data_IF_235974949867
#
_entry.id   IF_235974949867
#
_cell.length_a   1.000
_cell.length_b   1.000
_cell.length_c   1.000
_cell.angle_alpha   90.00
_cell.angle_beta   90.00
_cell.angle_gamma   90.00
#
_symmetry.space_group_name_H-M   'P 1'
#
loop_
_entity.id
_entity.type
_entity.pdbx_description
1 polymer ?
#
# COMPACT_ATOMS: atom_id res chain seq x y z
N UNK A 1 -38.29 0.18 -8.71
CA UNK A 1 -36.73 -0.53 -8.18
C UNK A 1 -37.03 -0.80 -7.24
N UNK A 2 -36.52 -2.58 -7.60
CA UNK A 2 -36.25 -3.37 -6.17
C UNK A 2 -35.43 -2.76 -5.04
N UNK A 3 -35.47 -3.05 -3.71
CA UNK A 3 -33.86 -3.28 -3.19
C UNK A 3 -34.01 -4.72 -2.59
N UNK A 4 -32.69 -4.70 -1.89
CA UNK A 4 -31.83 -5.86 -2.19
C UNK A 4 -30.68 -6.11 -0.79
N UNK A 5 -30.20 -6.44 -0.51
CA UNK A 5 -29.38 -6.76 0.46
C UNK A 5 -27.91 -6.79 -0.40
N UNK A 6 -27.35 -5.97 0.34
CA UNK A 6 -25.97 -5.72 -0.91
C UNK A 6 -25.00 -7.28 -0.29
N UNK A 7 -24.45 -7.34 -1.95
CA UNK A 7 -23.33 -8.57 -1.83
C UNK A 7 -22.55 -8.50 -1.14
N UNK A 8 -22.04 -7.60 -0.75
CA UNK A 8 -20.51 -7.16 0.10
C UNK A 8 -21.09 -6.97 1.54
N UNK A 9 -21.81 -7.63 2.11
CA UNK A 9 -22.14 -7.89 3.59
C UNK A 9 -21.53 -9.36 4.01
N UNK A 10 -21.10 -8.88 5.47
CA UNK A 10 -20.59 -10.43 5.83
C UNK A 10 -21.44 -10.55 7.06
N UNK A 11 -21.88 -11.32 7.56
CA UNK A 11 -23.02 -11.08 8.90
C UNK A 11 -23.11 -12.77 9.52
N UNK A 12 -23.01 -12.39 10.94
CA UNK A 12 -23.22 -13.33 11.94
C UNK A 12 -24.69 -13.10 12.57
N UNK A 13 -25.42 -14.17 12.46
CA UNK A 13 -26.25 -13.97 13.86
C UNK A 13 -25.87 -14.39 15.28
N UNK A 14 -26.10 -13.48 16.29
CA UNK A 14 -25.37 -13.77 17.80
C UNK A 14 -26.75 -13.56 18.71
N UNK A 15 -27.58 -13.83 19.56
CA UNK A 15 -28.08 -13.94 20.72
C UNK A 15 -29.39 -12.58 20.16
N UNK A 16 -30.04 -13.12 18.90
CA UNK A 16 -31.05 -12.39 18.59
C UNK A 16 -30.70 -11.25 17.91
N UNK A 17 -29.09 -11.07 17.83
CA UNK A 17 -28.79 -9.96 17.32
C UNK A 17 -28.27 -10.30 15.94
N UNK A 18 -27.78 -9.50 14.53
CA UNK A 18 -27.24 -9.47 13.52
C UNK A 18 -26.26 -8.38 13.67
N UNK A 19 -24.73 -8.63 13.69
CA UNK A 19 -23.61 -8.72 13.42
C UNK A 19 -23.23 -8.17 11.59
N UNK A 20 -23.13 -7.32 11.23
CA UNK A 20 -22.73 -7.07 9.95
C UNK A 20 -22.09 -5.77 9.32
N UNK A 21 -21.07 -6.69 9.01
CA UNK A 21 -19.89 -5.62 7.87
C UNK A 21 -20.29 -5.13 6.76
N UNK A 22 -20.39 -4.34 6.07
CA UNK A 22 -20.53 -4.15 4.42
C UNK A 22 -19.13 -3.85 4.11
N UNK A 23 -18.38 -4.76 3.42
CA UNK A 23 -16.87 -4.82 3.04
C UNK A 23 -16.62 -3.39 1.87
N UNK A 24 -17.75 -3.04 1.17
CA UNK A 24 -17.66 -1.84 0.18
C UNK A 24 -18.17 -0.48 0.58
N UNK A 25 -18.67 -0.51 1.75
CA UNK A 25 -19.26 0.56 2.39
C UNK A 25 -18.25 1.03 3.62
N UNK A 26 -17.50 0.09 4.47
CA UNK A 26 -16.73 -0.31 5.57
C UNK A 26 -17.75 -0.23 6.77
N UNK A 27 -18.88 0.16 6.71
CA UNK A 27 -19.70 0.35 7.93
C UNK A 27 -19.71 -0.96 8.45
N UNK A 28 -19.65 -0.80 9.50
CA UNK A 28 -19.86 -2.20 11.05
C UNK A 28 -21.23 -2.10 11.80
N UNK A 29 -22.46 -2.50 11.83
CA UNK A 29 -23.60 -2.82 12.82
C UNK A 29 -23.95 -3.82 12.95
N UNK A 30 -24.65 -3.50 14.07
CA UNK A 30 -25.80 -4.35 15.30
C UNK A 30 -27.04 -4.08 15.19
N UNK A 31 -27.75 -5.13 14.82
CA UNK A 31 -28.99 -4.13 14.89
C UNK A 31 -30.06 -6.05 15.31
N UNK A 32 -31.03 -5.55 15.93
CA UNK A 32 -32.25 -6.90 16.01
C UNK A 32 -32.58 -7.38 14.98
N UNK A 33 -32.39 -8.90 14.79
CA UNK A 33 -32.62 -9.80 13.63
C UNK A 33 -33.60 -9.28 12.96
N UNK A 34 -34.96 -9.03 13.72
CA UNK A 34 -36.29 -8.59 13.43
C UNK A 34 -36.09 -7.16 12.04
N UNK A 35 -35.05 -6.08 12.69
CA UNK A 35 -34.85 -4.82 12.11
C UNK A 35 -33.57 -5.62 10.82
N UNK A 36 -33.49 -6.59 10.97
CA UNK A 36 -32.19 -6.62 9.62
C UNK A 36 -33.37 -7.14 8.44
N UNK A 37 -33.51 -6.61 7.47
CA UNK A 37 -34.34 -6.41 6.47
C UNK A 37 -34.87 -5.07 5.29
N UNK A 38 -34.92 -5.50 4.12
CA UNK A 38 -34.64 -4.76 3.00
C UNK A 38 -35.24 -3.24 3.27
N UNK A 39 -36.49 -3.36 4.16
CA UNK A 39 -37.34 -2.30 4.59
C UNK A 39 -37.04 -1.00 5.36
N UNK A 40 -35.55 -1.31 5.97
CA UNK A 40 -35.12 -0.41 6.73
C UNK A 40 -33.99 0.41 6.20
N UNK A 41 -34.55 1.53 6.63
CA UNK A 41 -33.72 3.21 6.27
C UNK A 41 -32.45 2.92 6.85
N UNK A 42 -32.36 2.80 7.86
CA UNK A 42 -31.09 2.90 8.56
C UNK A 42 -29.71 1.69 7.56
N UNK A 43 -30.39 0.96 7.27
CA UNK A 43 -29.62 -0.19 6.79
C UNK A 43 -29.27 0.61 5.34
N UNK A 44 -30.19 0.79 4.43
CA UNK A 44 -30.49 1.42 3.00
C UNK A 44 -28.87 2.98 3.26
N UNK A 45 -28.75 3.28 4.15
CA UNK A 45 -28.00 4.46 4.70
C UNK A 45 -26.79 4.00 4.74
N UNK A 46 -26.22 2.90 5.43
CA UNK A 46 -25.33 2.63 5.97
C UNK A 46 -24.72 1.77 4.70
N UNK A 47 -25.51 1.10 3.60
CA UNK A 47 -25.06 0.67 2.46
C UNK A 47 -25.08 -0.91 2.46
N UNK A 48 -25.87 -1.76 3.00
CA UNK A 48 -25.88 -2.68 3.76
C UNK A 48 -27.69 -3.42 2.67
N UNK A 49 -28.22 -2.19 2.67
CA UNK A 49 -29.25 -2.45 1.56
C UNK A 49 -29.59 -1.71 0.12
N UNK A 50 -29.04 -1.74 -0.81
CA UNK A 50 -29.06 -1.21 -2.19
C UNK A 50 -30.14 -1.76 -3.52
N UNK A 51 -30.25 -0.61 -3.98
CA UNK A 51 -30.81 -0.90 -5.15
C UNK A 51 -30.59 -2.20 -6.04
N UNK A 52 -30.98 -2.84 -6.67
CA UNK A 52 -31.07 -3.92 -7.75
C UNK A 52 -29.52 -3.38 -8.72
N UNK A 53 -28.26 -4.04 -8.64
CA UNK A 53 -27.41 -3.48 -9.53
C UNK A 53 -26.43 -2.22 -8.84
N UNK A 54 -26.76 -1.46 -7.85
CA UNK A 54 -26.42 -0.55 -7.34
C UNK A 54 -24.34 -0.72 -6.48
N UNK A 55 -24.43 -2.16 -6.08
CA UNK A 55 -23.31 -2.75 -5.45
C UNK A 55 -22.88 -3.05 -6.76
N UNK A 56 -22.41 -3.46 -7.77
CA UNK A 56 -21.66 -3.44 -9.07
C UNK A 56 -21.19 -2.15 -9.61
N UNK A 57 -21.95 -1.63 -9.54
CA UNK A 57 -21.90 0.45 -10.37
C UNK A 57 -20.98 1.13 -9.58
N UNK A 58 -21.30 1.35 -7.92
CA UNK A 58 -20.35 1.54 -6.98
C UNK A 58 -19.19 0.83 -6.88
N UNK A 59 -19.15 -0.32 -7.12
CA UNK A 59 -17.66 -1.67 -6.93
C UNK A 59 -16.66 -0.76 -8.18
N UNK A 60 -17.34 -0.49 -9.17
CA UNK A 60 -17.06 -0.23 -10.66
C UNK A 60 -16.42 1.14 -10.42
N UNK A 61 -17.01 1.86 -9.65
CA UNK A 61 -16.71 3.64 -9.73
C UNK A 61 -15.47 3.58 -8.93
N UNK A 62 -15.61 3.06 -7.84
CA UNK A 62 -14.25 3.33 -6.70
C UNK A 62 -13.44 2.40 -7.56
N UNK A 63 -13.38 1.28 -7.56
CA UNK A 63 -12.07 0.43 -8.89
C UNK A 63 -11.83 1.60 -10.21
N UNK A 64 -12.77 1.78 -10.43
CA UNK A 64 -11.83 2.61 -11.92
C UNK A 64 -11.32 4.09 -10.98
N UNK A 65 -12.07 4.85 -10.04
CA UNK A 65 -11.22 6.01 -9.41
C UNK A 65 -9.88 5.77 -8.91
N UNK A 66 -9.54 4.33 -8.47
CA UNK A 66 -8.07 4.16 -8.28
C UNK A 66 -7.55 3.96 -9.22
N UNK A 67 -7.79 2.94 -10.11
CA UNK A 67 -7.17 2.79 -11.32
C UNK A 67 -6.45 4.08 -11.98
N UNK A 68 -7.27 4.78 -12.20
CA UNK A 68 -7.66 5.81 -13.08
C UNK A 68 -6.68 7.16 -11.78
N UNK A 69 -6.32 7.22 -10.58
CA UNK A 69 -5.79 8.20 -9.90
C UNK A 69 -4.44 8.73 -10.35
N UNK A 70 -4.32 9.61 -11.12
CA UNK A 70 -2.78 9.42 -11.08
C UNK A 70 -2.24 10.87 -9.93
N UNK A 71 -3.05 10.96 -9.28
CA UNK A 71 -2.86 12.07 -8.12
C UNK A 71 -1.88 11.35 -6.60
N UNK A 72 -2.27 10.06 -7.03
CA UNK A 72 -1.34 9.14 -5.49
C UNK A 72 -0.70 8.11 -6.35
N UNK A 73 0.45 8.17 -6.40
CA UNK A 73 1.63 7.28 -6.59
C UNK A 73 2.65 6.33 -5.51
N UNK A 74 1.88 5.36 -5.42
CA UNK A 74 2.63 4.62 -4.13
C UNK A 74 3.85 3.31 -5.07
N UNK A 75 5.17 3.53 -4.86
CA UNK A 75 5.70 2.85 -5.41
C UNK A 75 6.35 1.70 -4.68
N UNK A 76 6.61 0.65 -4.77
CA UNK A 76 7.66 -0.35 -4.11
C UNK A 76 8.68 -0.21 -5.37
N UNK A 77 10.15 0.01 -4.33
CA UNK A 77 11.85 0.27 -5.45
C UNK A 77 12.29 -0.50 -5.02
N UNK A 78 12.93 -1.67 -5.67
CA UNK A 78 13.47 -2.70 -5.04
C UNK A 78 15.28 -2.11 -6.08
N UNK A 79 15.96 -1.60 -5.12
CA UNK A 79 17.22 -1.37 -5.72
C UNK A 79 18.48 -2.71 -5.85
N UNK A 80 18.27 -3.75 -5.31
CA UNK A 80 18.88 -4.60 -5.97
C UNK A 80 18.33 -5.93 -5.32
N UNK A 81 18.41 -7.01 -5.58
CA UNK A 81 17.95 -8.71 -5.11
C UNK A 81 18.55 -8.90 -4.73
N UNK A 82 20.11 -9.21 -4.19
CA UNK A 82 21.00 -9.27 -3.70
C UNK A 82 21.16 -8.73 -2.14
N UNK A 83 21.09 -9.44 -0.95
CA UNK A 83 20.93 -9.79 0.24
C UNK A 83 22.30 -9.96 0.68
N UNK A 84 23.08 -9.49 2.00
CA UNK A 84 23.96 -9.62 2.53
C UNK A 84 23.34 -10.62 3.94
N UNK A 85 22.01 -11.77 4.07
CA UNK A 85 21.82 -12.29 4.61
C UNK A 85 21.22 -13.28 4.09
N UNK A 86 21.10 -14.36 4.66
CA UNK A 86 20.51 -15.69 4.14
C UNK A 86 19.33 -16.74 5.38
N UNK A 87 18.18 -15.47 5.69
CA UNK A 87 17.70 -15.48 6.18
C UNK A 87 16.37 -17.14 5.84
N UNK A 88 16.30 -18.12 6.87
CA UNK A 88 15.81 -19.37 6.40
C UNK A 88 14.28 -19.59 5.81
N UNK A 89 13.80 -18.18 6.14
CA UNK A 89 12.20 -18.52 6.22
C UNK A 89 11.96 -16.80 4.88
N UNK A 90 12.97 -16.36 4.39
CA UNK A 90 12.83 -15.53 3.42
C UNK A 90 12.12 -15.85 2.23
N UNK A 91 11.22 -15.03 2.19
CA UNK A 91 10.13 -15.41 0.61
C UNK A 91 10.58 -14.45 -0.55
N UNK A 92 11.89 -13.78 -0.75
CA UNK A 92 13.00 -13.73 -1.47
C UNK A 92 13.40 -15.07 -1.79
N UNK A 93 14.11 -15.65 -1.34
CA UNK A 93 14.92 -17.17 -1.39
C UNK A 93 14.82 -17.38 -3.07
N UNK A 94 13.73 -17.72 -3.58
CA UNK A 94 13.70 -17.93 -4.88
C UNK A 94 14.14 -16.90 -6.08
N UNK A 95 14.07 -15.52 -5.32
CA UNK A 95 14.16 -14.72 -6.99
C UNK A 95 15.27 -14.28 -6.36
N UNK A 96 16.58 -14.09 -5.50
CA UNK A 96 17.61 -13.78 -4.61
C UNK A 96 18.72 -13.36 -6.34
N UNK A 97 18.50 -12.68 -6.50
CA UNK A 97 19.65 -12.35 -7.81
C UNK A 97 21.24 -11.45 -7.27
N UNK A 98 22.27 -11.52 -7.41
CA UNK A 98 23.32 -10.61 -7.40
C UNK A 98 23.25 -9.41 -8.22
N UNK A 99 22.11 -9.00 -9.11
CA UNK A 99 22.27 -7.81 -9.35
C UNK A 99 21.48 -6.42 -8.98
N UNK A 100 22.07 -5.75 -9.37
CA UNK A 100 22.03 -4.42 -8.57
C UNK A 100 21.20 -3.40 -9.99
N UNK A 101 20.44 -2.40 -9.49
CA UNK A 101 19.47 -1.82 -10.49
C UNK A 101 20.71 -0.75 -11.02
N UNK A 102 20.78 -1.03 -12.24
CA UNK A 102 21.24 0.22 -13.08
C UNK A 102 20.87 1.45 -13.70
N UNK A 103 22.12 2.10 -13.52
CA UNK A 103 21.08 4.11 -13.79
C UNK A 103 20.39 4.41 -14.62
N UNK A 104 20.14 3.58 -15.50
CA UNK A 104 18.95 3.76 -16.49
C UNK A 104 17.57 3.43 -16.19
N UNK A 105 17.86 1.98 -14.92
CA UNK A 105 16.57 2.07 -14.37
C UNK A 105 15.73 2.79 -13.51
N UNK A 106 16.87 3.35 -12.97
CA UNK A 106 17.21 4.78 -12.00
C UNK A 106 16.52 5.96 -12.69
N UNK A 107 16.78 5.95 -13.73
CA UNK A 107 16.72 7.47 -14.49
C UNK A 107 15.01 7.33 -15.26
N UNK A 108 14.83 6.32 -15.72
CA UNK A 108 13.22 5.75 -15.70
C UNK A 108 12.41 6.06 -14.94
N UNK A 109 12.48 5.42 -13.70
CA UNK A 109 11.94 5.42 -12.79
C UNK A 109 11.52 6.94 -11.88
N UNK A 110 12.47 7.78 -12.18
CA UNK A 110 12.54 9.67 -12.16
C UNK A 110 11.43 9.89 -13.32
N UNK A 111 11.54 10.06 -14.49
CA UNK A 111 11.49 10.47 -15.62
C UNK A 111 9.85 10.12 -15.38
N UNK A 112 9.80 8.70 -15.02
CA UNK A 112 8.26 8.23 -14.94
C UNK A 112 7.09 8.99 -13.90
N UNK A 113 8.23 8.89 -12.85
CA UNK A 113 7.49 10.23 -11.57
C UNK A 113 7.12 11.54 -11.78
N UNK A 114 8.05 11.49 -12.73
CA UNK A 114 7.88 13.28 -13.49
C UNK A 114 6.42 13.50 -14.60
N UNK A 115 6.42 12.43 -15.08
CA UNK A 115 5.62 12.55 -16.20
C UNK A 115 3.98 12.37 -15.69
N UNK A 116 3.68 11.50 -14.27
CA UNK A 116 2.81 11.56 -14.34
C UNK A 116 1.81 13.11 -13.04
N UNK A 117 2.74 14.02 -13.02
CA UNK A 117 2.51 15.15 -12.20
C UNK A 117 1.71 14.94 -11.02
N UNK A 118 1.63 13.42 -10.36
CA UNK A 118 1.14 12.88 -9.10
C UNK A 118 1.36 14.45 -8.12
N UNK A 119 0.59 14.59 -7.04
CA UNK A 119 0.67 15.46 -6.28
C UNK A 119 1.27 14.92 -4.93
N UNK A 120 0.74 13.21 -4.61
CA UNK A 120 1.50 12.44 -3.63
C UNK A 120 1.87 11.04 -3.82
N UNK A 121 3.66 11.31 -3.43
CA UNK A 121 4.23 9.84 -4.17
C UNK A 121 4.97 9.61 -2.65
N UNK A 122 4.95 8.14 -3.06
CA UNK A 122 5.16 7.62 -1.59
C UNK A 122 6.11 6.41 -1.79
N UNK A 123 7.32 6.22 -2.16
CA UNK A 123 8.12 5.18 -2.37
C UNK A 123 8.98 4.33 -0.98
N UNK A 124 8.74 2.80 -1.09
CA UNK A 124 9.23 2.02 -0.40
C UNK A 124 10.40 1.43 -1.12
N UNK A 125 11.20 1.97 -0.37
CA UNK A 125 12.73 0.67 -0.62
C UNK A 125 13.08 -0.42 -0.22
N UNK A 126 12.57 -1.06 -1.03
CA UNK A 126 12.45 -2.55 -0.77
C UNK A 126 14.08 -3.52 -1.45
N UNK A 127 13.65 -4.86 -1.32
CA UNK A 127 14.34 -5.87 -2.28
C UNK A 127 15.24 -6.75 -1.49
N UNK A 128 16.21 -7.08 -1.54
CA UNK A 128 16.78 -8.49 -0.92
C UNK A 128 17.45 -7.37 0.19
N UNK A 129 18.08 -6.42 0.23
CA UNK A 129 18.70 -5.69 0.99
C UNK A 129 19.10 -4.37 0.41
N UNK A 130 18.42 -3.10 0.65
CA UNK A 130 18.48 -1.69 -0.20
C UNK A 130 19.18 -1.04 0.63
N UNK A 131 19.82 -1.36 1.36
CA UNK A 131 21.09 -0.59 1.83
C UNK A 131 22.26 -1.02 1.15
N UNK A 132 22.39 -1.99 0.60
CA UNK A 132 23.62 -2.42 -0.54
C UNK A 132 23.69 -1.94 -1.69
N UNK A 133 22.77 -1.08 -2.31
CA UNK A 133 22.69 -0.13 -3.04
C UNK A 133 22.10 1.45 -2.99
N UNK A 134 22.81 1.40 -1.40
CA UNK A 134 22.12 2.80 -1.08
C UNK A 134 22.65 4.26 -2.12
N UNK A 135 23.63 4.29 -2.85
CA UNK A 135 23.87 4.84 -3.98
C UNK A 135 22.90 5.47 -5.32
N UNK A 136 21.58 4.51 -5.30
CA UNK A 136 20.26 4.50 -6.15
C UNK A 136 19.45 5.01 -5.52
N UNK A 137 19.57 4.99 -4.16
CA UNK A 137 18.36 5.64 -3.24
C UNK A 137 18.66 7.34 -3.05
N UNK A 138 20.19 7.36 -2.97
CA UNK A 138 20.43 8.80 -2.92
C UNK A 138 20.20 9.64 -4.32
N UNK A 139 20.56 8.53 -5.26
CA UNK A 139 20.22 8.80 -6.99
C UNK A 139 18.88 9.47 -7.69
N UNK A 140 17.90 8.77 -7.22
CA UNK A 140 16.63 8.79 -7.27
C UNK A 140 15.86 9.78 -6.70
N UNK A 141 16.19 9.92 -5.17
CA UNK A 141 15.76 10.88 -4.12
C UNK A 141 16.39 12.81 -4.68
N UNK A 142 17.79 12.48 -4.94
CA UNK A 142 18.34 13.59 -5.63
C UNK A 142 17.98 13.94 -7.11
N UNK A 143 17.18 13.17 -7.85
CA UNK A 143 16.40 13.77 -9.07
C UNK A 143 15.50 13.95 -8.61
N UNK A 144 14.68 13.44 -8.07
CA UNK A 144 12.97 13.88 -7.74
C UNK A 144 12.96 15.24 -7.55
N UNK A 145 13.92 15.58 -6.04
CA UNK A 145 13.93 16.98 -5.47
C UNK A 145 14.66 18.23 -6.81
N UNK A 146 15.85 17.47 -7.30
CA UNK A 146 15.81 18.42 -8.62
C UNK A 146 14.94 18.79 -9.44
N UNK A 147 13.47 17.90 -9.74
CA UNK A 147 12.31 17.93 -10.52
C UNK A 147 11.49 18.66 -9.77
N UNK A 148 11.64 19.08 -8.51
CA UNK A 148 10.74 19.94 -7.46
C UNK A 148 9.98 18.67 -7.57
N UNK A 149 9.73 17.48 -7.62
CA UNK A 149 8.85 16.50 -7.13
C UNK A 149 8.85 16.47 -5.49
N UNK A 150 7.41 16.53 -4.47
CA UNK A 150 7.84 16.29 -3.75
C UNK A 150 7.06 14.92 -3.04
N UNK A 151 7.61 13.85 -2.55
CA UNK A 151 7.68 12.52 -2.11
C UNK A 151 7.82 12.33 -0.48
N UNK A 152 7.30 10.99 -0.17
CA UNK A 152 7.51 10.77 1.31
C UNK A 152 8.14 9.23 0.53
N UNK A 153 9.01 8.63 1.68
CA UNK A 153 9.82 7.34 1.35
C UNK A 153 9.42 6.61 3.17
N UNK A 154 9.71 5.79 2.49
CA UNK A 154 10.01 4.19 3.89
C UNK A 154 10.79 3.64 3.12
N UNK A 155 11.62 2.84 4.17
CA UNK A 155 12.62 1.73 3.97
C UNK A 155 12.48 0.37 4.53
N UNK A 156 12.26 -0.36 3.86
CA UNK A 156 12.06 -1.97 4.74
C UNK A 156 13.64 -2.44 4.84
N UNK A 157 14.53 -2.91 5.67
CA UNK A 157 15.83 -3.37 5.43
C UNK A 157 15.95 -4.54 7.18
N UNK A 158 17.35 -5.42 6.98
CA UNK A 158 17.63 -6.05 7.63
C UNK A 158 18.44 -5.41 8.85
N UNK A 159 18.82 -4.10 8.42
CA UNK A 159 19.56 -2.48 9.35
C UNK A 159 21.17 -3.43 9.80
N UNK A 160 21.47 -4.17 9.34
CA UNK A 160 22.67 -4.64 9.09
C UNK A 160 23.86 -3.16 8.60
N UNK A 161 23.63 -2.75 7.71
CA UNK A 161 24.73 -2.21 6.90
C UNK A 161 23.95 -0.76 7.41
N UNK A 162 23.60 -0.35 8.11
CA UNK A 162 23.10 0.85 8.88
C UNK A 162 24.70 1.65 9.45
N UNK A 163 24.79 2.49 8.62
CA UNK A 163 26.02 3.51 9.24
C UNK A 163 25.49 4.55 9.74
N UNK A 164 25.99 5.97 10.82
CA UNK A 164 25.81 6.70 11.64
C UNK A 164 25.64 7.52 10.01
N UNK A 165 26.31 7.93 9.26
CA UNK A 165 26.52 8.98 7.98
C UNK A 165 25.02 8.78 6.80
N UNK A 166 24.61 7.55 7.07
CA UNK A 166 23.49 7.08 6.19
C UNK A 166 22.40 7.51 6.90
N UNK A 167 22.22 7.10 8.30
CA UNK A 167 21.39 7.44 9.32
C UNK A 167 20.97 9.45 9.65
N UNK A 168 22.02 9.77 8.92
CA UNK A 168 22.16 11.37 9.37
C UNK A 168 21.56 12.28 7.80
N UNK A 169 21.15 10.72 6.88
CA UNK A 169 21.07 11.58 5.43
C UNK A 169 19.75 11.01 5.20
N UNK A 170 18.75 10.16 6.58
CA UNK A 170 17.74 9.78 6.22
C UNK A 170 16.38 10.72 5.71
N UNK A 171 16.29 11.84 6.20
CA UNK A 171 15.82 13.30 6.15
C UNK A 171 15.83 13.46 4.85
N UNK A 172 17.54 13.93 4.69
CA UNK A 172 17.73 14.63 3.42
C UNK A 172 16.98 13.42 1.92
N UNK A 173 17.06 12.59 1.97
CA UNK A 173 16.14 11.64 1.23
C UNK A 173 14.37 11.36 1.15
N UNK A 174 14.20 12.35 2.10
CA UNK A 174 12.60 12.00 2.54
C UNK A 174 12.05 10.66 3.06
N UNK A 175 13.30 9.98 3.67
CA UNK A 175 12.94 8.58 4.37
C UNK A 175 12.30 8.98 6.00
N UNK A 176 11.12 8.83 5.87
CA UNK A 176 10.14 9.51 7.44
C UNK A 176 9.99 8.22 7.84
N UNK A 177 9.79 6.91 7.46
CA UNK A 177 10.10 5.56 8.36
C UNK A 177 11.57 4.51 8.11
N UNK A 178 11.59 3.58 8.96
CA UNK A 178 12.23 2.67 8.69
C UNK A 178 11.41 1.36 9.59
N UNK A 179 11.53 0.44 8.42
CA UNK A 179 11.00 -0.82 8.93
C UNK A 179 12.29 -1.86 9.16
N UNK A 180 12.66 -2.23 10.44
CA UNK A 180 13.83 -3.28 10.75
C UNK A 180 13.20 -4.62 11.01
N UNK A 181 13.66 -5.77 10.36
CA UNK A 181 13.00 -7.29 10.94
C UNK A 181 14.42 -7.53 11.57
N UNK A 182 13.54 -7.52 13.11
CA UNK A 182 14.65 -8.52 13.95
C UNK A 182 14.25 -10.12 14.03
N UNK A 183 15.26 -10.75 14.33
CA UNK A 183 14.65 -11.81 14.47
C UNK A 183 15.10 -12.13 16.44
N UNK A 184 14.24 -13.60 16.71
CA UNK A 184 14.89 -13.20 18.09
C UNK A 184 16.06 -14.23 18.68
N UNK A 185 16.39 -14.47 19.74
CA UNK A 185 17.28 -14.72 19.73
C UNK A 185 17.04 -16.56 19.76
N UNK A 186 18.15 -17.03 19.03
CA UNK A 186 18.54 -18.10 18.95
C UNK A 186 18.89 -19.25 20.18
#
# INVERSE_FOLDING_TARGET
MKYVFSKYNVSIERNGDIFSFNTLSRALIRVAKDDFNVDNPFLRDKGFVVKDDEDLMTYKYYYLSRIFDNKNISLSVATTMACNLRCPYCFEEGNKSPEFMHDDVADAIVKYLVSKKAHNINITWFGGEPLMNFKEIERISNSLKKNAIKFSASIITNGTLFTRGMIEKLDKYSIKSVQITLDGKQ
#
